data_IF_814610515154
#
_entry.id   IF_814610515154
#
_cell.length_a   1.000
_cell.length_b   1.000
_cell.length_c   1.000
_cell.angle_alpha   90.00
_cell.angle_beta   90.00
_cell.angle_gamma   90.00
#
_symmetry.space_group_name_H-M   'P 1'
#
loop_
_entity.id
_entity.type
_entity.pdbx_description
1 polymer ?
#
# COMPACT_ATOMS: atom_id res chain seq x y z
N UNK A 1 -31.27 -1.56 6.48
CA UNK A 1 -30.45 -0.42 6.96
C UNK A 1 -30.10 0.14 8.11
N UNK A 2 -30.61 1.06 8.30
CA UNK A 2 -30.39 1.41 10.04
C UNK A 2 -30.28 0.28 10.98
N UNK A 3 -30.84 -0.78 11.17
CA UNK A 3 -30.89 -1.83 11.68
C UNK A 3 -29.80 -2.00 12.42
N UNK A 4 -28.68 -2.36 10.80
CA UNK A 4 -27.37 -2.93 10.62
C UNK A 4 -26.35 -1.61 11.25
N UNK A 5 -26.24 -0.34 11.09
CA UNK A 5 -26.25 0.37 11.66
C UNK A 5 -26.01 0.39 13.03
N UNK A 6 -27.31 0.10 13.23
CA UNK A 6 -27.03 0.14 14.82
C UNK A 6 -26.70 -0.59 15.61
N UNK A 7 -26.82 -2.65 15.10
CA UNK A 7 -26.10 -3.51 15.32
C UNK A 7 -24.80 -3.27 15.29
N UNK A 8 -24.45 -2.32 14.11
CA UNK A 8 -22.53 -2.39 14.34
C UNK A 8 -21.91 -1.56 15.65
N UNK A 9 -22.67 -0.48 16.32
CA UNK A 9 -22.81 0.37 17.10
C UNK A 9 -23.18 -0.12 18.75
N UNK A 10 -23.95 -0.92 18.97
CA UNK A 10 -24.20 -1.45 19.96
C UNK A 10 -23.61 -3.12 20.49
N UNK A 11 -23.33 -3.71 19.14
CA UNK A 11 -22.86 -5.10 19.49
C UNK A 11 -21.15 -5.17 18.96
N UNK A 12 -20.25 -5.15 19.79
CA UNK A 12 -19.27 -4.90 19.48
C UNK A 12 -18.95 -7.05 18.90
N UNK A 13 -19.05 -8.12 19.40
CA UNK A 13 -18.98 -9.01 18.54
C UNK A 13 -18.99 -8.78 17.11
N UNK A 14 -20.36 -8.39 16.93
CA UNK A 14 -21.00 -8.12 15.63
C UNK A 14 -19.80 -7.35 14.93
N UNK A 15 -19.30 -6.21 14.74
CA UNK A 15 -18.32 -5.14 14.76
C UNK A 15 -17.41 -6.02 14.00
N UNK A 16 -16.63 -6.40 15.47
CA UNK A 16 -14.92 -7.18 14.91
C UNK A 16 -15.42 -8.32 13.67
N UNK A 17 -16.65 -9.05 13.99
CA UNK A 17 -16.83 -10.06 13.12
C UNK A 17 -16.69 -9.41 11.61
N UNK A 18 -17.62 -8.38 11.73
CA UNK A 18 -17.82 -7.58 10.14
C UNK A 18 -16.52 -7.33 9.43
N UNK A 19 -16.13 -6.81 10.72
CA UNK A 19 -14.84 -5.99 9.97
C UNK A 19 -13.54 -7.14 9.61
N UNK A 20 -13.68 -8.08 10.46
CA UNK A 20 -12.61 -9.15 10.07
C UNK A 20 -13.21 -9.98 8.59
N UNK A 21 -14.64 -10.47 8.62
CA UNK A 21 -14.78 -10.64 7.46
C UNK A 21 -14.35 -10.20 5.92
N UNK A 22 -14.91 -8.67 6.47
CA UNK A 22 -14.58 -7.44 4.97
C UNK A 22 -13.23 -7.51 5.07
N UNK A 23 -12.13 -7.43 5.84
CA UNK A 23 -10.76 -7.55 5.59
C UNK A 23 -10.25 -8.56 5.02
N UNK A 24 -10.71 -9.92 5.52
CA UNK A 24 -9.79 -10.90 4.74
C UNK A 24 -10.49 -11.25 2.87
N UNK A 25 -11.82 -10.67 2.83
CA UNK A 25 -12.31 -10.83 1.17
C UNK A 25 -11.47 -9.16 0.76
N UNK A 26 -11.37 -8.44 1.10
CA UNK A 26 -10.21 -7.45 0.48
C UNK A 26 -8.54 -7.85 0.64
N UNK A 27 -8.19 -8.71 1.33
CA UNK A 27 -6.81 -9.29 1.41
C UNK A 27 -6.52 -9.90 0.41
N UNK A 28 -7.53 -10.41 -0.35
CA UNK A 28 -7.60 -11.70 -1.19
C UNK A 28 -7.74 -10.77 -2.73
N UNK A 29 -8.50 -9.67 -2.17
CA UNK A 29 -8.41 -8.49 -3.24
C UNK A 29 -7.36 -7.70 -3.60
N UNK A 30 -6.58 -7.57 -2.77
CA UNK A 30 -5.22 -7.32 -2.69
C UNK A 30 -3.98 -7.81 -3.22
N UNK A 31 -3.98 -9.46 -3.05
CA UNK A 31 -3.41 -10.00 -3.54
C UNK A 31 -3.29 -10.42 -5.48
N UNK A 32 -4.66 -10.49 -5.80
CA UNK A 32 -4.93 -9.46 -7.31
C UNK A 32 -4.12 -8.11 -7.58
N UNK A 33 -4.14 -7.01 -6.80
CA UNK A 33 -4.05 -5.95 -6.78
C UNK A 33 -2.76 -5.75 -7.40
N UNK A 34 -1.97 -6.38 -6.07
CA UNK A 34 -0.25 -6.68 -5.77
C UNK A 34 0.05 -7.14 -7.72
N UNK A 35 -0.14 -8.34 -7.78
CA UNK A 35 0.15 -8.65 -8.79
C UNK A 35 -0.78 -8.34 -10.20
N UNK A 36 -1.79 -8.24 -10.01
CA UNK A 36 -1.86 -7.54 -11.76
C UNK A 36 -1.57 -5.97 -11.83
N UNK A 37 -1.64 -5.14 -11.30
CA UNK A 37 -1.45 -3.53 -11.28
C UNK A 37 -0.53 -3.40 -11.93
N UNK A 38 0.69 -3.47 -11.73
CA UNK A 38 1.88 -3.46 -12.07
C UNK A 38 2.23 -4.33 -13.69
N UNK A 39 1.70 -5.37 -13.69
CA UNK A 39 1.49 -5.72 -15.00
C UNK A 39 1.08 -4.83 -15.89
N UNK A 40 0.07 -4.43 -15.66
CA UNK A 40 -0.90 -3.25 -16.46
C UNK A 40 -0.17 -2.12 -16.66
N UNK A 41 0.05 -1.76 -15.85
CA UNK A 41 1.43 -0.05 -16.01
C UNK A 41 2.35 -0.28 -17.22
N UNK A 42 3.00 -1.21 -16.97
CA UNK A 42 3.92 -1.93 -17.67
C UNK A 42 3.75 -2.42 -19.24
N UNK A 43 2.61 -2.83 -19.36
CA UNK A 43 1.67 -3.02 -20.90
C UNK A 43 1.19 -1.80 -21.22
N UNK A 44 0.90 -0.54 -20.79
CA UNK A 44 0.55 0.78 -21.07
C UNK A 44 1.62 1.17 -21.27
N UNK A 45 2.92 1.37 -20.48
CA UNK A 45 3.95 2.15 -20.76
C UNK A 45 4.70 1.55 -22.16
N UNK A 46 4.39 0.05 -22.28
CA UNK A 46 5.15 -0.46 -23.39
C UNK A 46 4.16 -0.06 -25.24
N UNK A 47 3.05 -0.12 -24.60
CA UNK A 47 1.55 0.14 -26.14
C UNK A 47 2.00 1.96 -25.80
N UNK A 48 2.27 2.83 -25.22
CA UNK A 48 3.12 3.88 -25.18
C UNK A 48 4.26 4.49 -25.80
N UNK A 49 5.37 3.72 -25.40
CA UNK A 49 6.24 3.89 -25.99
C UNK A 49 6.38 3.51 -27.59
N UNK A 50 5.66 2.44 -28.06
CA UNK A 50 5.06 1.87 -29.10
C UNK A 50 4.54 3.14 -30.23
N UNK A 51 3.66 3.48 -29.55
CA UNK A 51 2.80 4.79 -30.10
C UNK A 51 3.87 5.54 -30.44
N UNK A 52 4.76 6.16 -29.78
CA UNK A 52 6.26 7.41 -29.63
C UNK A 52 6.56 6.97 -30.70
N UNK A 53 6.93 5.78 -30.86
CA UNK A 53 8.44 5.28 -32.01
C UNK A 53 8.01 4.81 -33.17
N UNK A 54 6.44 4.14 -33.47
CA UNK A 54 5.94 4.04 -34.56
C UNK A 54 6.55 4.36 -36.10
N UNK A 55 6.94 5.61 -35.73
CA UNK A 55 7.29 6.10 -37.25
C UNK A 55 8.99 5.49 -37.45
N UNK A 56 9.21 4.95 -36.67
CA UNK A 56 11.38 4.31 -36.59
C UNK A 56 10.84 2.81 -36.46
N UNK A 57 9.94 2.26 -35.85
CA UNK A 57 9.74 0.59 -36.33
C UNK A 57 8.91 0.17 -37.12
N UNK A 58 9.81 -0.60 -37.83
CA UNK A 58 9.26 -0.89 -39.43
C UNK A 58 8.48 -2.29 -39.09
N UNK A 59 8.63 -2.49 -37.69
CA UNK A 59 7.96 -4.39 -37.45
C UNK A 59 6.26 -4.48 -37.11
N UNK A 60 5.99 -4.49 -38.08
CA UNK A 60 4.18 -4.60 -38.18
C UNK A 60 3.82 -5.91 -37.39
N UNK A 61 3.98 -6.53 -36.12
CA UNK A 61 3.72 -6.71 -35.36
C UNK A 61 2.00 -6.89 -34.59
N UNK A 62 1.34 -7.83 -35.34
CA UNK A 62 0.25 -7.63 -34.98
C UNK A 62 -0.33 -8.48 -33.55
N UNK A 63 -0.39 -7.58 -32.26
CA UNK A 63 -0.43 -8.25 -31.16
C UNK A 63 -1.93 -8.35 -31.31
N UNK A 64 -2.63 -9.55 -31.15
CA UNK A 64 -3.68 -9.29 -30.32
C UNK A 64 -4.33 -8.89 -28.85
N UNK A 65 -4.74 -7.78 -28.84
CA UNK A 65 -5.06 -6.78 -27.59
C UNK A 65 -5.94 -8.08 -26.47
N UNK A 66 -5.48 -9.05 -25.98
CA UNK A 66 -6.29 -9.95 -24.80
C UNK A 66 -6.46 -8.46 -24.11
N UNK A 67 -7.72 -8.13 -23.55
CA UNK A 67 -7.89 -7.09 -22.18
C UNK A 67 -7.38 -7.99 -21.33
N UNK A 68 -6.08 -7.46 -20.40
CA UNK A 68 -6.01 -7.74 -19.44
C UNK A 68 -6.08 -6.38 -18.18
N UNK A 69 -7.07 -6.72 -17.59
CA UNK A 69 -7.90 -5.63 -16.61
C UNK A 69 -7.57 -6.34 -15.24
N UNK A 70 -8.01 -5.99 -13.77
CA UNK A 70 -8.21 -6.46 -12.84
C UNK A 70 -9.30 -7.62 -12.40
N UNK A 71 -10.45 -7.52 -13.47
CA UNK A 71 -11.41 -8.72 -13.93
C UNK A 71 -11.21 -9.84 -14.77
N UNK A 72 -10.08 -9.74 -15.76
CA UNK A 72 -10.28 -10.26 -16.97
C UNK A 72 -8.44 -10.07 -17.06
N UNK A 73 -8.27 -11.34 -17.63
CA UNK A 73 -8.95 -12.53 -16.97
C UNK A 73 -9.46 -13.38 -16.08
N UNK A 74 -10.02 -14.32 -15.82
CA UNK A 74 -9.94 -15.14 -14.77
C UNK A 74 -9.11 -15.42 -14.14
N UNK A 75 -9.27 -15.24 -12.08
CA UNK A 75 -8.02 -16.05 -12.13
C UNK A 75 -8.00 -17.58 -12.34
N UNK A 76 -6.86 -18.27 -12.93
CA UNK A 76 -6.47 -19.25 -13.07
C UNK A 76 -4.82 -19.68 -12.30
N UNK A 77 -4.39 -21.36 -12.33
CA UNK A 77 -3.80 -21.65 -11.57
C UNK A 77 -2.57 -21.67 -12.75
N UNK A 78 -1.10 -20.77 -12.37
CA UNK A 78 -0.25 -20.28 -13.44
C UNK A 78 0.69 -22.02 -14.23
N UNK A 79 0.10 -23.24 -13.49
CA UNK A 79 1.12 -24.26 -14.13
C UNK A 79 -0.48 -24.55 -14.66
N UNK A 80 -1.03 -25.16 -14.86
CA UNK A 80 -1.70 -25.76 -15.56
C UNK A 80 -3.59 -25.09 -16.07
N UNK A 81 -3.26 -23.45 -16.25
CA UNK A 81 -3.72 -22.85 -16.43
C UNK A 81 -5.46 -23.14 -16.54
N UNK A 82 -5.77 -24.44 -15.56
CA UNK A 82 -7.40 -24.67 -14.76
C UNK A 82 -7.69 -23.18 -14.25
N UNK A 83 -9.32 -22.52 -14.65
CA UNK A 83 -9.62 -21.77 -13.70
C UNK A 83 -10.05 -21.99 -12.22
N UNK A 84 -9.65 -21.23 -11.40
CA UNK A 84 -10.21 -21.12 -9.96
C UNK A 84 -11.18 -20.98 -9.61
N UNK A 85 -12.29 -21.44 -9.33
CA UNK A 85 -13.57 -21.73 -8.89
C UNK A 85 -14.00 -20.81 -7.33
N UNK A 86 -15.23 -20.30 -7.38
CA UNK A 86 -15.55 -19.48 -6.22
C UNK A 86 -14.95 -19.65 -4.99
N UNK A 87 -15.33 -20.95 -4.68
CA UNK A 87 -15.43 -21.84 -3.27
C UNK A 87 -13.68 -22.03 -3.28
N UNK A 88 -13.02 -21.87 -4.54
CA UNK A 88 -11.21 -22.10 -4.28
C UNK A 88 -10.71 -20.64 -4.06
N UNK A 89 -11.32 -19.29 -4.04
CA UNK A 89 -10.84 -18.15 -3.54
C UNK A 89 -10.85 -17.55 -2.41
N UNK A 90 -11.97 -18.58 -1.59
CA UNK A 90 -12.31 -18.08 -0.08
C UNK A 90 -10.99 -17.43 0.57
N UNK A 91 -10.99 -17.14 1.81
CA UNK A 91 -9.96 -16.26 2.22
C UNK A 91 -9.33 -17.16 3.29
N UNK A 92 -8.19 -17.45 3.25
CA UNK A 92 -7.58 -18.47 4.12
C UNK A 92 -8.36 -19.87 3.93
N UNK A 93 -9.50 -19.61 3.78
CA UNK A 93 -10.01 -21.52 3.98
C UNK A 93 -9.78 -22.37 2.78
N UNK A 94 -9.92 -21.36 1.67
CA UNK A 94 -9.66 -22.16 0.29
C UNK A 94 -8.34 -22.99 0.08
N UNK A 95 -6.93 -21.92 0.90
CA UNK A 95 -5.50 -22.86 1.10
C UNK A 95 -5.52 -23.73 1.94
N UNK A 96 -6.52 -23.80 3.41
CA UNK A 96 -6.26 -24.36 4.07
C UNK A 96 -6.90 -25.94 3.86
N UNK A 97 -8.02 -25.90 3.59
CA UNK A 97 -8.63 -27.49 2.65
C UNK A 97 -7.75 -27.32 1.75
N UNK A 98 -7.20 -27.32 0.78
CA UNK A 98 -6.07 -27.70 -0.65
C UNK A 98 -5.12 -27.64 0.27
N UNK A 99 -4.81 -27.99 1.06
CA UNK A 99 -3.40 -28.10 2.08
C UNK A 99 -2.02 -27.22 0.94
N UNK A 100 -2.47 -25.78 0.88
CA UNK A 100 -1.59 -25.06 0.00
C UNK A 100 -1.18 -25.56 -1.55
N UNK A 101 -2.29 -26.43 -2.23
CA UNK A 101 -1.86 -26.52 -3.57
C UNK A 101 -2.96 -26.96 -4.17
N UNK A 102 -2.67 -26.46 -5.48
CA UNK A 102 -3.73 -26.44 -6.34
C UNK A 102 -4.62 -27.23 -6.44
N UNK A 103 -5.58 -27.29 -6.80
CA UNK A 103 -6.91 -28.67 -6.88
C UNK A 103 -6.90 -29.11 -7.95
N UNK A 104 -6.57 -28.96 -9.43
CA UNK A 104 -6.05 -29.32 -10.52
C UNK A 104 -5.17 -30.38 -10.50
N UNK A 105 -3.85 -29.56 -10.87
CA UNK A 105 -2.31 -30.10 -10.91
C UNK A 105 -1.66 -30.56 -9.53
N UNK A 106 -2.04 -29.91 -8.53
CA UNK A 106 -1.38 -30.37 -7.14
C UNK A 106 -0.59 -29.37 -7.03
N UNK A 107 0.32 -28.68 -7.53
CA UNK A 107 1.35 -27.37 -7.48
C UNK A 107 1.01 -26.82 -6.32
N UNK A 108 2.23 -26.33 -5.69
CA UNK A 108 2.06 -25.68 -4.42
C UNK A 108 1.55 -24.28 -4.77
N UNK A 109 0.83 -23.82 -3.82
CA UNK A 109 0.37 -22.26 -3.60
C UNK A 109 1.03 -21.68 -2.85
N UNK A 110 1.43 -20.36 -3.15
CA UNK A 110 2.64 -19.58 -2.14
C UNK A 110 1.87 -19.16 -1.01
N UNK A 111 2.69 -19.24 0.23
CA UNK A 111 1.96 -19.02 1.79
C UNK A 111 1.79 -17.69 1.76
N UNK A 112 1.95 -16.94 0.68
CA UNK A 112 2.25 -15.55 0.51
C UNK A 112 0.89 -14.75 0.15
N UNK A 113 0.14 -15.73 -0.03
CA UNK A 113 -1.59 -15.77 -0.36
C UNK A 113 -2.21 -15.24 1.20
N UNK A 114 -2.30 -16.12 1.81
CA UNK A 114 -2.61 -16.76 3.09
C UNK A 114 -2.57 -16.01 3.96
N UNK A 115 -1.26 -15.29 3.85
CA UNK A 115 -0.67 -13.96 4.87
C UNK A 115 -0.84 -12.87 4.80
N UNK A 116 -0.87 -12.43 3.09
CA UNK A 116 -1.83 -10.94 2.98
C UNK A 116 -3.11 -11.13 3.62
N UNK A 117 -3.97 -11.57 3.18
CA UNK A 117 -5.08 -12.32 3.97
C UNK A 117 -5.24 -12.08 5.13
N UNK A 118 -4.15 -13.08 5.77
CA UNK A 118 -4.34 -12.75 7.35
C UNK A 118 -3.99 -11.89 8.37
N UNK A 119 -3.06 -11.54 7.22
CA UNK A 119 -2.16 -9.84 8.03
C UNK A 119 -3.21 -8.55 7.48
N UNK A 120 -3.99 -8.31 6.49
CA UNK A 120 -5.12 -7.36 6.38
C UNK A 120 -5.59 -7.61 7.21
N UNK A 121 -6.56 -8.55 7.64
CA UNK A 121 -7.26 -8.89 8.43
C UNK A 121 -7.28 -8.35 9.91
N UNK A 122 -6.15 -8.79 10.45
CA UNK A 122 -5.31 -8.58 11.82
C UNK A 122 -5.11 -7.10 12.12
N UNK A 123 -4.36 -6.14 10.65
CA UNK A 123 -4.00 -4.86 11.14
C UNK A 123 -5.42 -3.95 10.70
N UNK A 124 -6.38 -4.70 10.50
CA UNK A 124 -7.49 -3.88 10.25
C UNK A 124 -8.61 -4.10 11.60
N UNK A 125 -8.42 -5.45 12.25
CA UNK A 125 -9.18 -5.57 13.37
C UNK A 125 -8.23 -4.60 14.05
N UNK A 126 -7.09 -4.45 14.72
CA UNK A 126 -6.23 -3.83 15.56
C UNK A 126 -6.29 -2.39 15.64
N UNK A 127 -7.20 -1.72 13.95
CA UNK A 127 -7.07 -0.35 14.02
C UNK A 127 -8.71 -0.33 14.63
N UNK A 128 -9.54 -1.36 14.17
CA UNK A 128 -10.52 -0.73 14.27
C UNK A 128 -11.27 -1.46 16.00
N UNK A 129 -10.18 -1.92 16.84
CA UNK A 129 -10.27 -2.13 17.91
C UNK A 129 -9.77 -0.65 19.05
N UNK A 130 -8.61 0.32 17.83
CA UNK A 130 -8.38 1.22 18.34
C UNK A 130 -9.28 2.97 18.03
N UNK A 131 -10.35 2.88 16.99
CA UNK A 131 -11.03 3.65 16.76
C UNK A 131 -12.29 3.80 16.97
N UNK A 132 -13.00 2.01 17.36
CA UNK A 132 -13.70 1.23 17.77
C UNK A 132 -15.00 1.82 16.51
N UNK A 133 -16.02 1.81 16.49
CA UNK A 133 -17.29 1.58 15.50
C UNK A 133 -17.14 3.18 15.19
N UNK A 134 -17.07 3.97 13.62
CA UNK A 134 -16.62 5.48 13.85
C UNK A 134 -16.47 5.64 12.26
N UNK A 135 -17.29 6.49 11.58
CA UNK A 135 -16.71 6.70 10.11
C UNK A 135 -15.29 6.82 9.97
N UNK A 136 -14.30 7.64 11.23
CA UNK A 136 -12.72 7.91 10.90
C UNK A 136 -12.13 6.13 11.19
N UNK A 137 -13.22 5.20 11.64
CA UNK A 137 -12.65 3.95 11.70
C UNK A 137 -12.73 3.55 10.00
N UNK A 138 -13.56 3.72 9.86
CA UNK A 138 -13.96 3.00 7.91
C UNK A 138 -12.81 3.46 6.78
N UNK A 139 -12.78 5.05 7.36
CA UNK A 139 -11.64 5.71 6.51
C UNK A 139 -10.05 5.35 6.82
N UNK A 140 -9.92 5.14 7.99
CA UNK A 140 -8.53 4.49 8.50
C UNK A 140 -8.65 3.06 7.61
N UNK A 141 -9.18 2.09 7.97
CA UNK A 141 -9.29 1.25 6.59
C UNK A 141 -8.69 1.05 5.52
N UNK A 142 -9.65 1.46 4.60
CA UNK A 142 -9.45 1.92 3.07
C UNK A 142 -7.60 2.48 3.43
N UNK A 143 -7.96 3.23 3.59
CA UNK A 143 -6.48 3.75 3.91
C UNK A 143 -5.09 2.82 3.98
N UNK A 144 -5.06 1.68 5.47
CA UNK A 144 -4.74 0.75 5.48
C UNK A 144 -4.47 -0.09 4.58
N UNK A 145 -5.69 -0.74 3.85
CA UNK A 145 -5.73 -1.38 2.80
C UNK A 145 -4.98 -0.85 1.58
N UNK A 146 -5.07 0.45 0.94
CA UNK A 146 -4.50 1.62 -0.01
C UNK A 146 -2.66 0.74 0.60
N UNK A 147 -2.26 0.65 1.64
CA UNK A 147 -1.13 0.94 1.93
C UNK A 147 -0.26 -0.47 2.02
N UNK A 148 -1.30 -1.58 2.44
CA UNK A 148 -0.86 -2.84 2.34
C UNK A 148 -0.38 -3.05 0.64
N UNK A 149 -1.35 -3.20 0.22
CA UNK A 149 -0.70 -2.72 -1.45
C UNK A 149 0.20 -1.98 -1.92
N UNK A 150 0.39 -0.95 -1.77
CA UNK A 150 1.66 -0.17 -2.04
C UNK A 150 3.20 -0.74 -1.66
N UNK A 151 2.60 -1.13 -0.31
CA UNK A 151 4.20 -1.82 0.62
C UNK A 151 4.39 -3.24 -0.86
N UNK A 152 3.66 -4.02 -0.87
CA UNK A 152 3.73 -5.27 -2.09
C UNK A 152 4.19 -4.81 -2.60
N UNK A 153 3.17 -3.78 -3.81
CA UNK A 153 4.03 -3.46 -4.99
C UNK A 153 5.04 -3.11 -4.83
N UNK A 154 5.81 -2.47 -4.05
CA UNK A 154 7.22 -0.76 -3.77
C UNK A 154 8.06 -2.52 -3.18
N UNK A 155 8.07 -3.30 -2.68
CA UNK A 155 9.28 -4.53 -2.84
C UNK A 155 9.00 -5.51 -3.27
N UNK A 156 8.31 -5.45 -4.80
CA UNK A 156 8.28 -6.67 -5.80
C UNK A 156 8.79 -5.86 -6.56
N UNK A 157 8.51 -4.77 -7.15
CA UNK A 157 8.69 -3.67 -7.96
C UNK A 157 9.30 -2.50 -8.05
N UNK A 158 9.75 -2.16 -6.71
CA UNK A 158 10.32 -0.23 -6.75
C UNK A 158 9.53 0.49 -7.30
N UNK A 159 7.63 0.25 -7.54
CA UNK A 159 6.86 0.97 -7.79
C UNK A 159 5.98 1.29 -6.78
N UNK A 160 5.69 3.02 -6.78
CA UNK A 160 4.10 3.35 -5.72
C UNK A 160 3.69 3.76 -7.30
N UNK A 161 2.53 2.74 -7.19
CA UNK A 161 1.38 3.07 -8.76
C UNK A 161 0.45 4.61 -8.27
N UNK A 162 0.28 5.93 -9.39
CA UNK A 162 -0.36 6.91 -8.92
C UNK A 162 -1.72 6.71 -9.09
N UNK A 163 -2.13 5.24 -9.56
CA UNK A 163 -3.34 4.79 -9.89
C UNK A 163 -3.87 4.45 -8.40
N UNK A 164 -2.80 4.51 -7.22
CA UNK A 164 -3.09 4.60 -5.92
C UNK A 164 -2.88 5.55 -5.24
N UNK A 165 -1.79 5.87 -5.48
CA UNK A 165 -1.36 7.23 -4.59
C UNK A 165 -2.31 8.50 -4.46
N UNK A 166 -2.46 9.01 -6.21
CA UNK A 166 -3.02 9.89 -6.42
C UNK A 166 -4.59 10.24 -5.61
N UNK A 167 -5.51 9.38 -5.74
CA UNK A 167 -7.11 9.08 -5.46
C UNK A 167 -6.81 8.83 -3.88
N UNK A 168 -5.92 8.26 -3.02
CA UNK A 168 -5.57 8.37 -1.64
C UNK A 168 -4.90 9.46 -1.05
N UNK A 169 -4.60 10.45 -1.52
CA UNK A 169 -3.87 11.70 -1.41
C UNK A 169 -5.54 12.36 -1.39
N UNK A 170 -6.14 12.55 -2.71
CA UNK A 170 -7.51 13.46 -2.72
C UNK A 170 -8.37 12.76 -1.88
N UNK A 171 -8.55 11.72 -1.48
CA UNK A 171 -9.54 10.61 -0.53
C UNK A 171 -8.84 11.61 0.92
N UNK A 172 -7.75 11.70 1.02
CA UNK A 172 -7.56 12.55 2.27
C UNK A 172 -7.77 13.58 2.51
N UNK A 173 -7.69 14.66 1.56
CA UNK A 173 -7.84 16.18 1.45
C UNK A 173 -9.10 16.11 1.73
N UNK A 174 -10.33 14.79 1.04
CA UNK A 174 -11.62 15.57 0.94
C UNK A 174 -11.96 14.94 2.07
N UNK A 175 -11.53 14.17 3.17
CA UNK A 175 -12.23 13.46 4.17
C UNK A 175 -11.43 14.91 5.76
N UNK A 176 -11.04 15.98 5.03
CA UNK A 176 -10.30 16.72 5.82
C UNK A 176 -11.90 17.79 5.36
N UNK A 177 -12.28 18.04 4.75
CA UNK A 177 -13.71 19.06 4.33
C UNK A 177 -14.31 18.15 5.04
N UNK A 178 -14.55 16.74 5.73
CA UNK A 178 -15.71 16.80 6.29
C UNK A 178 -15.69 16.26 7.72
N UNK A 179 -14.80 17.05 8.21
CA UNK A 179 -14.04 16.98 10.12
C UNK A 179 -13.73 15.69 10.42
N UNK A 180 -13.14 14.59 9.04
CA UNK A 180 -12.35 13.82 9.73
C UNK A 180 -11.40 13.66 10.03
N UNK A 181 -10.65 13.94 9.49
CA UNK A 181 -9.39 14.55 10.50
C UNK A 181 -8.88 15.94 10.69
N UNK A 182 -7.91 16.18 9.76
CA UNK A 182 -7.23 18.29 10.57
C UNK A 182 -8.10 18.98 9.91
N UNK A 183 -8.09 20.49 10.26
CA UNK A 183 -8.74 21.14 9.27
C UNK A 183 -8.43 21.14 7.78
N UNK A 184 -8.81 21.61 6.72
CA UNK A 184 -8.35 21.44 5.35
C UNK A 184 -7.21 22.50 4.83
N UNK A 185 -6.93 23.14 5.90
CA UNK A 185 -5.87 24.34 5.87
C UNK A 185 -4.57 23.68 5.84
N UNK A 186 -4.86 23.23 6.79
CA UNK A 186 -3.53 22.30 7.60
C UNK A 186 -3.15 21.06 6.85
N UNK A 187 -4.69 20.30 6.46
CA UNK A 187 -4.36 19.19 5.66
C UNK A 187 -3.75 19.61 4.24
N UNK A 188 -3.81 20.77 3.08
CA UNK A 188 -3.38 21.36 2.12
C UNK A 188 -1.87 21.12 2.61
N UNK A 189 -1.47 22.53 3.64
CA UNK A 189 -0.27 22.55 4.00
C UNK A 189 0.32 21.45 4.06
N UNK A 190 0.20 20.42 4.87
CA UNK A 190 0.58 19.05 5.31
C UNK A 190 1.14 18.35 4.40
N UNK A 191 0.04 18.57 2.94
CA UNK A 191 0.30 17.97 1.82
C UNK A 191 1.29 18.25 1.16
N UNK A 192 1.27 19.58 0.91
CA UNK A 192 2.62 20.28 0.23
C UNK A 192 3.95 20.45 0.90
N UNK A 193 3.90 19.90 2.10
CA UNK A 193 4.86 20.32 3.25
C UNK A 193 6.02 18.48 2.73
N UNK A 194 4.64 17.57 3.12
CA UNK A 194 5.04 16.08 2.77
C UNK A 194 5.93 16.16 1.71
N UNK A 195 5.03 16.39 0.10
CA UNK A 195 5.74 16.32 -0.95
C UNK A 195 6.77 16.98 -1.14
N UNK A 196 7.09 18.29 -0.71
CA UNK A 196 8.35 19.08 -1.01
C UNK A 196 9.42 18.93 -0.29
N UNK A 197 9.43 18.62 1.01
CA UNK A 197 10.45 18.05 1.99
C UNK A 197 11.40 16.85 0.98
N UNK A 198 11.14 15.72 1.04
CA UNK A 198 11.63 14.98 -0.07
C UNK A 198 11.65 15.24 -1.45
N UNK A 199 11.05 15.88 -2.09
CA UNK A 199 11.00 16.24 -3.49
C UNK A 199 12.58 17.37 -3.13
N UNK A 200 13.07 17.58 -2.10
CA UNK A 200 14.08 19.27 -1.88
C UNK A 200 15.42 18.62 -1.74
N UNK A 201 14.84 16.86 -0.71
CA UNK A 201 16.18 16.38 -0.45
C UNK A 201 16.43 15.46 -2.12
N UNK A 202 15.61 14.99 -2.60
CA UNK A 202 15.77 14.31 -3.77
C UNK A 202 16.74 14.98 -4.93
N UNK A 203 16.06 16.57 -4.99
CA UNK A 203 17.14 17.59 -5.62
C UNK A 203 18.52 17.88 -5.59
N UNK A 204 18.58 18.02 -3.92
CA UNK A 204 19.84 18.40 -3.69
C UNK A 204 20.59 16.99 -3.64
N UNK A 205 20.55 15.84 -3.29
CA UNK A 205 21.42 14.43 -3.97
C UNK A 205 21.83 15.28 -5.34
N UNK A 206 20.60 14.80 -5.92
CA UNK A 206 20.75 14.81 -7.18
C UNK A 206 21.85 15.75 -8.11
N UNK A 207 21.58 16.81 -7.40
CA UNK A 207 23.04 18.22 -7.88
C UNK A 207 23.61 18.00 -7.33
N UNK A 208 24.13 17.28 -6.11
CA UNK A 208 25.64 16.86 -5.89
C UNK A 208 26.34 16.10 -5.89
N UNK A 209 25.62 14.96 -6.64
CA UNK A 209 25.72 13.22 -6.83
C UNK A 209 25.64 12.93 -8.44
N UNK A 210 24.89 13.64 -9.29
CA UNK A 210 24.57 13.43 -10.27
C UNK A 210 23.78 11.84 -10.72
N UNK A 211 23.36 11.30 -9.10
CA UNK A 211 22.20 9.97 -9.43
C UNK A 211 20.99 10.57 -8.64
N UNK A 212 20.25 9.55 -9.18
CA UNK A 212 18.37 9.34 -8.62
C UNK A 212 18.43 8.90 -7.36
N UNK A 213 18.40 9.29 -6.41
CA UNK A 213 18.38 8.17 -4.69
C UNK A 213 17.39 8.35 -4.37
N UNK A 214 15.96 8.54 -5.13
CA UNK A 214 14.52 8.19 -4.54
C UNK A 214 13.62 8.48 -6.10
N UNK A 215 12.29 7.15 -5.63
CA UNK A 215 11.16 7.57 -6.29
C UNK A 215 10.56 8.71 -6.09
N UNK A 216 9.70 9.43 -7.32
CA UNK A 216 8.72 10.57 -7.02
C UNK A 216 7.35 9.85 -6.43
N UNK A 217 7.51 8.64 -5.89
CA UNK A 217 6.35 7.24 -5.49
C UNK A 217 6.29 8.34 -3.82
N UNK A 218 7.90 8.12 -3.82
CA UNK A 218 7.93 8.13 -1.78
C UNK A 218 7.58 9.61 -1.30
N UNK A 219 7.39 10.53 -2.32
CA UNK A 219 7.03 12.02 -1.79
C UNK A 219 5.92 12.62 -2.11
N UNK A 220 4.66 11.35 -3.05
CA UNK A 220 3.25 11.44 -2.98
C UNK A 220 3.00 10.92 -1.85
N UNK A 221 3.55 9.47 -1.14
CA UNK A 221 3.32 8.85 -0.14
C UNK A 221 3.11 9.85 1.11
N UNK A 222 4.68 10.54 1.22
CA UNK A 222 4.48 11.23 2.34
C UNK A 222 3.58 12.74 2.01
N UNK A 223 2.85 12.91 1.31
CA UNK A 223 2.27 14.15 0.82
C UNK A 223 0.47 13.68 1.54
N UNK A 224 0.45 12.34 1.48
CA UNK A 224 -0.63 11.25 2.20
C UNK A 224 -0.83 11.40 3.45
N UNK A 225 0.25 11.30 3.99
CA UNK A 225 0.29 11.55 5.56
C UNK A 225 0.31 12.91 6.11
N UNK A 226 1.13 13.46 5.34
CA UNK A 226 0.78 15.29 5.37
C UNK A 226 -0.84 16.05 5.37
N UNK A 227 -1.28 15.07 4.09
CA UNK A 227 -2.84 15.59 4.00
C UNK A 227 -3.98 14.89 5.67
N UNK A 228 -3.20 13.34 5.70
CA UNK A 228 -3.81 13.33 7.11
C UNK A 228 -3.56 13.67 8.79
N UNK A 229 -2.15 14.30 8.78
CA UNK A 229 -1.87 14.29 10.05
C UNK A 229 -1.33 15.85 10.19
N UNK A 230 -1.43 16.23 9.26
CA UNK A 230 -0.57 18.08 9.58
C UNK A 230 0.87 17.53 8.97
N UNK A 231 1.81 18.93 9.10
CA UNK A 231 2.90 19.27 8.36
C UNK A 231 3.93 18.54 9.70
N UNK A 232 3.20 18.64 11.05
CA UNK A 232 4.25 18.13 11.84
C UNK A 232 4.55 16.88 12.24
N UNK A 233 3.79 15.99 11.78
CA UNK A 233 3.64 14.73 11.59
C UNK A 233 4.78 14.38 10.78
N UNK A 234 5.23 14.99 9.58
CA UNK A 234 6.23 14.67 8.75
C UNK A 234 7.33 14.06 8.82
N UNK A 235 8.13 15.03 9.88
CA UNK A 235 9.46 15.27 10.64
C UNK A 235 9.27 13.70 11.67
N UNK A 236 8.58 13.17 12.53
CA UNK A 236 8.80 12.22 12.81
C UNK A 236 8.14 10.95 11.78
N UNK A 237 7.62 11.06 10.74
CA UNK A 237 7.46 10.33 10.00
C UNK A 237 8.72 9.89 8.83
N UNK A 238 9.56 10.79 8.72
CA UNK A 238 10.62 10.66 7.56
C UNK A 238 11.48 9.91 9.07
N UNK A 239 11.80 10.60 9.71
CA UNK A 239 12.55 10.36 11.34
C UNK A 239 12.55 8.92 11.13
N UNK A 240 11.57 8.16 12.00
CA UNK A 240 11.14 6.59 12.02
C UNK A 240 11.57 6.04 10.88
N UNK A 241 10.83 6.25 9.96
CA UNK A 241 11.07 5.54 8.21
C UNK A 241 12.64 5.23 7.99
N UNK A 242 13.32 6.54 7.82
CA UNK A 242 14.58 6.49 7.74
C UNK A 242 15.56 5.54 8.76
N UNK A 243 15.08 5.45 10.13
CA UNK A 243 15.91 4.85 11.19
C UNK A 243 15.46 3.68 10.29
N UNK A 244 14.29 3.48 10.66
CA UNK A 244 13.92 1.51 10.52
C UNK A 244 14.83 1.11 9.24
N UNK A 245 14.30 1.61 8.51
CA UNK A 245 14.92 1.56 6.96
C UNK A 245 16.54 1.47 6.43
N UNK A 246 17.26 2.19 7.41
CA UNK A 246 19.12 2.14 7.49
C UNK A 246 19.66 1.13 8.49
N UNK A 247 18.18 0.33 9.34
CA UNK A 247 19.04 -0.66 10.16
C UNK A 247 18.31 -2.18 9.39
N UNK A 248 17.01 -2.03 8.53
CA UNK A 248 17.13 -3.37 7.51
C UNK A 248 17.67 -3.39 6.41
N UNK A 249 17.92 -1.98 5.93
CA UNK A 249 18.75 -1.97 4.77
C UNK A 249 20.24 -2.68 4.97
N UNK A 250 20.42 -2.03 5.96
CA UNK A 250 21.95 -2.26 6.70
C UNK A 250 22.16 -4.18 7.14
N UNK A 251 21.21 -4.51 7.71
CA UNK A 251 21.43 -5.95 8.03
C UNK A 251 20.89 -6.53 6.47
N UNK A 252 20.43 -6.19 5.51
CA UNK A 252 19.91 -6.99 4.35
C UNK A 252 21.44 -6.83 3.18
N UNK A 253 21.79 -5.59 3.44
CA UNK A 253 23.71 -5.50 2.58
C UNK A 253 24.74 -6.82 3.24
N UNK A 254 24.77 -6.47 4.94
CA UNK A 254 25.55 -7.59 5.60
C UNK A 254 25.22 -9.28 5.54
N UNK A 255 23.77 -9.33 5.30
CA UNK A 255 23.51 -11.20 5.24
C UNK A 255 23.65 -11.28 4.03
N UNK A 256 22.99 -10.43 2.65
CA UNK A 256 23.42 -11.04 1.37
C UNK A 256 24.86 -10.65 0.64
N UNK A 257 25.39 -10.68 1.38
CA UNK A 257 26.82 -10.14 0.15
C UNK A 257 26.61 -9.26 -0.93
N UNK A 258 25.56 -8.33 -1.22
CA UNK A 258 25.32 -7.53 -2.17
C UNK A 258 26.19 -6.28 -2.14
N UNK A 259 26.34 -6.40 -3.41
CA UNK A 259 26.74 -4.86 -4.29
C UNK A 259 26.29 -4.12 -3.60
N UNK A 260 26.72 -2.90 -2.50
CA UNK A 260 26.26 -1.28 -2.42
C UNK A 260 25.18 -0.66 -3.11
N UNK A 261 25.19 -0.73 -4.44
CA UNK A 261 24.50 -0.44 -5.59
C UNK A 261 22.98 -1.06 -5.59
N UNK A 262 22.42 -1.64 -5.06
CA UNK A 262 21.07 -2.98 -5.01
C UNK A 262 20.57 -2.21 -4.08
N UNK A 263 19.55 -1.33 -5.23
CA UNK A 263 18.30 -0.44 -4.37
C UNK A 263 17.29 -0.72 -3.82
N UNK A 264 17.21 0.04 -2.49
CA UNK A 264 16.20 -0.69 -1.67
C UNK A 264 14.58 0.30 -1.43
N UNK A 265 13.69 -0.78 -1.81
CA UNK A 265 12.27 0.25 -1.33
C UNK A 265 12.03 0.98 -0.25
N UNK A 266 11.80 2.16 -0.78
CA UNK A 266 11.87 3.21 0.94
C UNK A 266 10.44 3.26 1.53
N UNK A 267 9.62 3.06 0.44
CA UNK A 267 8.18 3.44 0.64
C UNK A 267 7.13 2.02 1.49
N UNK A 268 7.41 0.62 1.50
CA UNK A 268 7.46 0.33 2.85
C UNK A 268 7.50 0.95 4.55
N UNK A 269 8.80 1.50 4.69
CA UNK A 269 9.36 1.92 5.84
C UNK A 269 8.37 3.08 5.56
N UNK A 270 8.60 3.87 5.10
CA UNK A 270 7.66 5.37 4.76
C UNK A 270 5.98 4.83 5.29
N UNK A 271 5.50 4.07 4.43
CA UNK A 271 3.92 3.81 5.04
C UNK A 271 3.61 2.76 6.28
N UNK A 272 4.96 2.23 6.79
CA UNK A 272 4.51 1.48 8.20
C UNK A 272 4.70 2.91 9.40
N UNK A 273 5.58 3.92 9.03
CA UNK A 273 5.98 5.07 9.91
C UNK A 273 4.96 5.94 10.06
N UNK A 274 4.27 5.92 8.65
CA UNK A 274 3.29 6.90 8.46
C UNK A 274 1.72 6.00 9.12
N UNK A 275 1.58 4.82 9.43
CA UNK A 275 0.34 4.22 9.88
C UNK A 275 0.65 3.93 11.19
N UNK A 276 2.18 4.08 11.73
CA UNK A 276 2.27 3.91 13.27
C UNK A 276 1.78 5.22 13.81
N UNK A 277 2.27 6.53 12.97
CA UNK A 277 1.87 8.07 13.24
C UNK A 277 0.28 8.01 13.31
N UNK A 278 -0.63 7.24 12.38
CA UNK A 278 -2.46 7.57 12.53
C UNK A 278 -2.66 6.50 14.09
N UNK A 279 -2.00 6.04 14.28
CA UNK A 279 -2.19 5.43 15.50
C UNK A 279 -1.14 5.94 16.95
N UNK A 280 -0.68 6.58 16.71
CA UNK A 280 0.20 6.79 17.99
C UNK A 280 1.06 7.84 18.28
N UNK A 281 0.75 8.33 17.05
CA UNK A 281 1.55 9.97 16.40
C UNK A 281 1.43 11.36 17.75
N UNK A 282 0.78 11.09 18.35
CA UNK A 282 0.62 11.87 19.57
C UNK A 282 1.39 11.49 20.87
N UNK A 283 1.93 10.33 20.87
CA UNK A 283 2.14 9.47 21.88
C UNK A 283 3.72 9.65 21.74
N UNK A 284 4.35 9.28 20.07
CA UNK A 284 5.49 9.44 19.85
C UNK A 284 6.21 11.27 20.10
N UNK A 285 4.83 11.51 19.60
CA UNK A 285 5.68 13.38 20.03
C UNK A 285 6.12 13.17 21.22
N UNK A 286 5.06 13.29 22.04
CA UNK A 286 5.32 13.36 23.40
C UNK A 286 6.51 12.55 24.21
N UNK A 287 6.75 11.14 23.73
CA UNK A 287 7.67 10.85 24.05
C UNK A 287 9.32 11.38 23.89
N UNK A 288 9.37 11.99 22.44
CA UNK A 288 10.52 12.54 22.19
C UNK A 288 10.45 13.58 22.42
N UNK A 289 9.37 14.43 22.97
CA UNK A 289 9.69 15.71 23.40
C UNK A 289 9.89 15.69 25.21
N UNK A 290 9.98 14.69 25.93
CA UNK A 290 9.97 14.06 26.64
C UNK A 290 11.60 14.08 26.86
N UNK A 291 11.72 13.21 26.21
CA UNK A 291 13.63 12.41 26.07
C UNK A 291 14.72 13.95 25.73
N UNK A 292 14.10 14.76 25.00
CA UNK A 292 14.43 16.26 24.60
C UNK A 292 14.78 16.90 26.42
N UNK A 293 14.13 16.94 27.12
CA UNK A 293 14.01 17.69 28.82
C UNK A 293 12.64 18.66 28.15
N UNK A 294 11.84 18.69 27.75
CA UNK A 294 10.73 19.46 27.31
C UNK A 294 9.01 18.83 27.97
#
# INVERSE_FOLDING_TARGET
>A
MQDVIQLLHTETWFFFLTVGLVSLCIGSFLNVVIYRLPIMMHNTWRSECRLLLADELIENTKETHSVFNLSNPHSSCPKCHSAIKVWQNIPLLSWLLLKGRCFSCKAPISVRYPLIELGTALVSLFLAQHFGPSSITVMYLVITWALIALIFIDIDHMLLPDQITLPLLWFALLASCFDLTIPPTEAIIGAAVGYLSLWSVYWLFKLTTGKEGMGFGDFKLLAIFGALLGWQAIFTIVLLSSFVGAIIGSTQLALQGKDKSTPIPFGPYLAIAGWLCILYGTEIQLWYFTLLGY
#
